data_IF_379529015613
#
_entry.id   IF_379529015613
#
_cell.length_a   1.000
_cell.length_b   1.000
_cell.length_c   1.000
_cell.angle_alpha   90.00
_cell.angle_beta   90.00
_cell.angle_gamma   90.00
#
_symmetry.space_group_name_H-M   'P 1'
#
loop_
_entity.id
_entity.type
_entity.pdbx_description
1 polymer ?
#
# COMPACT_ATOMS: atom_id res chain seq x y z
N UNK A 1 -26.27 1.98 -5.84
CA UNK A 1 -24.90 2.83 -5.54
C UNK A 1 -25.45 3.26 -4.15
N UNK A 2 -24.84 2.94 -2.96
CA UNK A 2 -24.83 3.05 -1.85
C UNK A 2 -24.01 4.74 -1.31
N UNK A 3 -25.05 5.37 -0.58
CA UNK A 3 -24.01 7.17 -0.04
C UNK A 3 -22.86 6.51 0.57
N UNK A 4 -21.36 7.11 0.29
CA UNK A 4 -20.60 7.21 0.63
C UNK A 4 -20.13 8.42 1.15
N UNK A 5 -19.84 8.71 2.41
CA UNK A 5 -20.12 9.66 3.16
C UNK A 5 -18.84 10.45 3.01
N UNK A 6 -18.84 11.52 2.10
CA UNK A 6 -18.05 12.45 1.98
C UNK A 6 -17.46 13.43 2.74
N UNK A 7 -17.06 12.40 4.47
CA UNK A 7 -17.02 13.24 5.25
C UNK A 7 -16.03 12.14 6.56
N UNK A 8 -14.45 12.64 6.77
CA UNK A 8 -13.87 11.55 7.62
C UNK A 8 -14.44 11.27 8.60
N UNK A 9 -13.97 10.13 9.45
CA UNK A 9 -14.60 9.26 10.27
C UNK A 9 -13.90 10.83 11.54
N UNK A 10 -14.47 10.25 12.96
CA UNK A 10 -14.19 10.50 14.00
C UNK A 10 -12.77 10.25 14.18
N UNK A 11 -12.24 10.44 13.64
CA UNK A 11 -10.83 9.34 15.00
C UNK A 11 -9.27 10.09 15.39
N UNK A 12 -8.68 9.58 16.59
CA UNK A 12 -7.04 10.01 16.92
C UNK A 12 -6.55 9.26 16.26
N UNK A 13 -5.28 9.61 16.05
CA UNK A 13 -4.10 9.01 15.68
C UNK A 13 -2.59 9.35 16.38
N UNK A 14 -1.56 8.76 17.07
CA UNK A 14 -0.81 9.01 17.75
C UNK A 14 0.55 9.44 16.92
N UNK A 15 0.77 8.92 15.55
CA UNK A 15 1.15 9.38 14.73
C UNK A 15 1.32 10.14 13.21
N UNK A 16 2.27 10.05 12.56
CA UNK A 16 2.29 10.40 11.51
C UNK A 16 1.01 9.90 10.33
N UNK A 17 0.06 11.33 10.00
CA UNK A 17 -0.72 10.51 8.84
C UNK A 17 -1.27 11.68 7.71
N UNK A 18 -1.77 10.98 6.75
CA UNK A 18 -2.35 12.57 5.46
C UNK A 18 -4.26 11.88 5.43
N UNK A 19 -4.98 12.58 4.94
CA UNK A 19 -6.18 12.06 4.80
C UNK A 19 -6.76 12.51 3.33
N UNK A 20 -7.67 11.58 2.74
CA UNK A 20 -8.18 12.30 0.86
C UNK A 20 -9.77 12.28 1.31
N UNK A 21 -10.36 12.26 0.81
CA UNK A 21 -11.76 12.32 0.30
C UNK A 21 -12.00 12.50 -1.13
N UNK A 22 -12.44 11.39 -1.34
CA UNK A 22 -12.43 10.49 -2.67
C UNK A 22 -14.23 10.32 -3.48
N UNK A 23 -14.80 11.57 -4.38
CA UNK A 23 -15.90 10.85 -4.88
C UNK A 23 -16.23 9.37 -4.55
N UNK A 24 -15.48 8.80 -4.84
CA UNK A 24 -15.73 7.07 -5.29
C UNK A 24 -16.01 5.80 -3.96
N UNK A 25 -15.12 6.61 -3.13
CA UNK A 25 -14.74 5.47 -1.79
C UNK A 25 -15.16 6.47 -0.66
N UNK A 26 -15.16 7.69 -0.56
CA UNK A 26 -15.58 8.32 0.53
C UNK A 26 -14.37 9.30 1.29
N UNK A 27 -13.48 8.47 1.67
CA UNK A 27 -12.55 8.76 2.33
C UNK A 27 -11.30 7.91 2.64
N UNK A 28 -10.46 8.02 2.35
CA UNK A 28 -8.68 7.26 2.92
C UNK A 28 -8.18 7.85 4.25
N UNK A 29 -7.71 7.67 4.88
CA UNK A 29 -6.20 7.50 5.67
C UNK A 29 -5.28 6.53 5.31
N UNK A 30 -3.78 7.13 5.59
CA UNK A 30 -2.65 6.89 5.25
C UNK A 30 -1.94 6.75 6.26
N UNK A 31 -1.83 6.35 6.71
CA UNK A 31 -0.43 6.12 8.40
C UNK A 31 1.02 6.07 8.17
N UNK A 32 1.48 7.09 8.11
CA UNK A 32 2.90 7.31 7.68
C UNK A 32 3.89 6.58 8.86
N UNK A 33 3.87 7.04 10.00
CA UNK A 33 4.29 5.92 11.06
C UNK A 33 3.68 5.52 12.07
N UNK A 34 3.98 4.69 12.65
CA UNK A 34 3.36 4.04 13.95
C UNK A 34 2.89 4.45 14.85
N UNK A 35 1.77 4.36 15.23
CA UNK A 35 0.67 5.27 16.21
C UNK A 35 -0.28 4.03 16.78
N UNK A 36 -0.97 4.62 17.31
CA UNK A 36 -2.03 3.94 18.19
C UNK A 36 -3.30 4.91 17.66
N UNK A 37 -4.60 3.87 16.32
CA UNK A 37 -5.91 4.96 16.37
C UNK A 37 -6.77 4.18 17.19
N UNK A 38 -7.77 5.46 17.25
CA UNK A 38 -8.93 5.41 18.11
C UNK A 38 -10.28 5.81 17.04
N UNK A 39 -10.98 5.08 16.27
CA UNK A 39 -12.40 5.14 16.17
C UNK A 39 -12.89 6.19 17.12
N UNK A 40 -14.13 6.97 16.83
CA UNK A 40 -14.25 7.49 18.06
C UNK A 40 -15.97 8.09 17.91
N UNK A 41 -16.05 7.75 16.50
CA UNK A 41 -17.59 8.31 15.95
C UNK A 41 -18.56 7.11 16.47
N UNK A 42 -18.32 6.12 15.76
CA UNK A 42 -19.05 4.80 15.54
C UNK A 42 -18.46 3.55 15.41
N UNK A 43 -18.88 2.62 15.17
CA UNK A 43 -18.84 1.16 14.75
C UNK A 43 -18.78 1.16 13.40
N UNK A 44 -17.90 0.86 12.85
CA UNK A 44 -17.60 0.69 10.94
C UNK A 44 -17.02 -0.61 10.91
N UNK A 45 -17.28 -0.92 9.37
CA UNK A 45 -16.25 -1.66 8.86
C UNK A 45 -15.46 -1.46 7.88
N UNK A 46 -14.50 -1.26 7.75
CA UNK A 46 -13.09 -0.72 6.97
C UNK A 46 -12.39 -1.73 6.11
N UNK A 47 -11.92 -1.07 4.66
CA UNK A 47 -10.77 -1.74 4.27
C UNK A 47 -9.45 -1.72 4.39
N UNK A 48 -9.00 -2.65 4.33
CA UNK A 48 -7.16 -2.30 4.86
C UNK A 48 -6.24 -2.88 3.92
N UNK A 49 -5.08 -1.66 3.50
CA UNK A 49 -4.31 -2.18 2.42
C UNK A 49 -3.02 -1.51 3.62
N UNK A 50 -2.00 -3.04 3.64
CA UNK A 50 -0.62 -2.54 4.12
C UNK A 50 0.50 -2.77 3.11
N UNK A 51 1.23 -2.46 3.04
CA UNK A 51 2.90 -2.79 2.84
C UNK A 51 3.87 -2.22 3.71
N UNK A 52 4.50 -3.79 3.60
CA UNK A 52 6.30 -3.84 4.59
C UNK A 52 6.90 -2.83 4.17
N UNK A 53 7.64 -2.55 4.36
CA UNK A 53 9.23 -1.32 4.24
C UNK A 53 10.17 -2.48 3.21
N UNK A 54 10.40 -2.14 2.39
CA UNK A 54 11.10 -2.48 1.23
C UNK A 54 12.83 -2.77 1.82
N UNK A 55 13.37 -3.45 0.88
CA UNK A 55 14.73 -4.57 1.26
C UNK A 55 16.12 -3.67 0.69
N UNK A 56 16.89 -3.28 1.03
CA UNK A 56 18.02 -2.17 0.50
C UNK A 56 19.05 -2.82 -0.38
N UNK A 57 19.35 -2.23 -1.04
CA UNK A 57 20.75 -2.00 -2.49
C UNK A 57 22.13 -2.76 -1.65
N UNK A 58 22.67 -3.63 -2.42
CA UNK A 58 23.42 -4.55 -1.86
C UNK A 58 24.68 -3.19 -2.73
N UNK A 59 25.88 -3.21 -1.80
CA UNK A 59 27.29 -2.18 -2.02
C UNK A 59 28.05 -3.15 -2.33
N UNK A 60 29.37 -2.18 -2.79
CA UNK A 60 30.36 -2.27 -3.88
C UNK A 60 31.34 -2.39 -3.29
N UNK A 61 32.18 -3.32 -2.55
CA UNK A 61 33.50 -3.48 -2.33
C UNK A 61 34.78 -3.46 -3.09
N UNK A 62 35.91 -2.46 -3.23
CA UNK A 62 36.95 -3.18 -4.07
C UNK A 62 36.81 -3.74 -4.96
N UNK A 63 37.63 -2.78 -5.83
CA UNK A 63 37.97 -3.08 -7.60
C UNK A 63 37.05 -4.42 -8.30
N UNK A 64 35.72 -3.63 -8.11
CA UNK A 64 34.76 -4.51 -8.69
C UNK A 64 33.99 -4.21 -9.86
N UNK A 65 33.97 -3.78 -10.56
CA UNK A 65 33.19 -3.24 -12.19
C UNK A 65 31.82 -3.54 -12.36
N UNK A 66 31.17 -4.95 -11.49
CA UNK A 66 30.22 -5.69 -11.22
C UNK A 66 29.31 -4.55 -10.98
N UNK A 67 27.71 -4.29 -11.94
CA UNK A 67 27.31 -3.55 -10.97
C UNK A 67 26.00 -4.63 -10.06
N UNK A 68 26.01 -4.10 -9.03
CA UNK A 68 25.33 -4.09 -7.67
C UNK A 68 23.36 -4.89 -7.52
N UNK A 69 23.21 -5.73 -7.24
CA UNK A 69 21.41 -5.84 -6.92
C UNK A 69 20.82 -4.96 -5.77
N UNK A 70 19.87 -4.86 -6.95
CA UNK A 70 18.55 -3.58 -5.90
C UNK A 70 17.96 -4.26 -5.04
N UNK A 71 16.96 -3.72 -4.08
CA UNK A 71 16.33 -4.05 -2.98
C UNK A 71 14.97 -4.49 -3.31
N UNK A 72 14.30 -5.38 -2.63
CA UNK A 72 12.78 -6.07 -3.38
C UNK A 72 11.69 -4.85 -2.50
N UNK A 73 10.63 -4.19 -3.22
CA UNK A 73 9.48 -3.67 -2.74
C UNK A 73 8.81 -4.60 -1.84
N UNK A 74 8.51 -3.91 -0.45
CA UNK A 74 7.92 -4.47 0.86
C UNK A 74 6.79 -5.40 0.11
N UNK A 75 6.49 -6.71 0.64
CA UNK A 75 5.12 -7.46 0.42
C UNK A 75 3.99 -6.22 0.77
N UNK A 76 2.78 -6.59 0.05
CA UNK A 76 1.40 -6.17 0.27
C UNK A 76 0.22 -7.07 0.62
N UNK A 77 -0.73 -6.41 1.62
CA UNK A 77 -1.83 -7.10 2.07
C UNK A 77 -3.05 -6.17 2.05
N UNK A 78 -4.05 -6.88 1.72
CA UNK A 78 -5.56 -6.32 1.49
C UNK A 78 -6.25 -7.19 1.81
N UNK A 79 -7.25 -6.32 2.77
CA UNK A 79 -8.50 -6.91 3.01
C UNK A 79 -9.64 -6.28 3.30
N UNK A 80 -10.90 -6.29 3.22
CA UNK A 80 -12.38 -5.68 2.87
C UNK A 80 -12.85 -6.36 4.54
N UNK A 81 -13.62 -5.16 4.63
CA UNK A 81 -14.97 -5.42 5.59
C UNK A 81 -14.34 -5.77 6.94
N UNK A 82 -13.17 -5.32 7.61
CA UNK A 82 -12.72 -5.77 8.51
C UNK A 82 -13.81 -4.56 9.65
N UNK A 83 -14.26 -5.59 10.73
CA UNK A 83 -14.67 -4.64 11.83
C UNK A 83 -13.85 -4.09 12.77
N UNK A 84 -14.33 -2.60 13.39
CA UNK A 84 -13.95 -1.66 14.00
C UNK A 84 -14.64 -1.14 15.00
N UNK A 85 -14.03 -0.75 16.30
CA UNK A 85 -15.27 -0.88 17.17
C UNK A 85 -15.35 0.61 17.56
N UNK A 86 -15.84 1.26 17.95
CA UNK A 86 -15.79 2.63 18.00
C UNK A 86 -14.90 3.08 20.06
N UNK A 87 -13.91 3.45 20.34
CA UNK A 87 -13.85 3.84 21.39
C UNK A 87 -12.32 2.39 21.80
N UNK A 88 -12.24 1.64 20.90
CA UNK A 88 -11.13 0.62 20.59
C UNK A 88 -10.12 1.06 20.41
N UNK A 89 -8.83 1.06 21.15
CA UNK A 89 -6.85 1.18 20.80
C UNK A 89 -6.55 0.22 19.46
N UNK A 90 -6.67 0.58 18.45
CA UNK A 90 -5.78 -0.72 17.40
C UNK A 90 -4.17 0.23 16.99
N UNK A 91 -3.39 -0.90 17.16
CA UNK A 91 -1.95 -0.71 17.19
C UNK A 91 -1.90 -0.73 15.25
N UNK A 92 -1.05 0.29 15.26
CA UNK A 92 -0.53 0.19 13.79
C UNK A 92 1.06 0.56 13.63
N UNK A 93 1.47 -0.26 13.03
CA UNK A 93 2.83 -0.78 12.93
C UNK A 93 3.85 -0.13 11.32
N UNK A 94 4.28 0.56 11.55
CA UNK A 94 4.69 0.66 9.85
C UNK A 94 6.10 0.13 9.75
N UNK A 95 6.71 -1.03 9.15
CA UNK A 95 8.10 -1.63 9.13
C UNK A 95 8.79 -0.31 8.46
N UNK A 96 9.77 -0.78 8.54
CA UNK A 96 11.32 0.23 8.17
C UNK A 96 11.76 0.00 7.08
N UNK A 97 12.54 0.43 6.23
CA UNK A 97 13.60 0.34 5.54
C UNK A 97 14.29 -1.05 5.80
N UNK A 98 14.90 -1.78 5.08
CA UNK A 98 15.87 -2.15 4.66
C UNK A 98 17.43 -1.28 4.55
N UNK A 99 18.33 -1.76 5.81
CA UNK A 99 19.43 -1.20 5.73
C UNK A 99 20.26 -1.19 4.30
N UNK A 100 21.34 -0.29 4.01
CA UNK A 100 22.04 -0.47 2.54
C UNK A 100 22.94 -1.29 3.23
N UNK A 101 23.90 -1.80 2.74
CA UNK A 101 24.89 -1.97 2.51
C UNK A 101 25.35 -3.87 2.53
N UNK A 102 26.76 -3.90 3.12
CA UNK A 102 27.27 -5.16 2.81
C UNK A 102 27.12 -6.05 1.29
N UNK A 103 27.40 -7.16 1.50
CA UNK A 103 27.66 -8.42 0.99
C UNK A 103 25.74 -8.43 0.26
N UNK A 104 24.76 -8.06 1.16
CA UNK A 104 23.39 -8.50 1.17
C UNK A 104 22.96 -7.20 1.82
N UNK A 105 22.08 -6.70 1.00
CA UNK A 105 21.42 -5.19 1.53
C UNK A 105 20.23 -6.06 3.07
N UNK A 106 20.19 -5.15 3.75
CA UNK A 106 19.10 -5.98 4.64
C UNK A 106 17.60 -5.72 4.25
N UNK A 107 16.64 -6.50 4.66
CA UNK A 107 15.48 -6.80 4.84
C UNK A 107 14.60 -5.56 5.42
N UNK A 108 13.44 -5.44 4.53
CA UNK A 108 12.82 -4.60 5.17
C UNK A 108 11.69 -4.87 6.61
N UNK A 109 11.19 -4.17 7.44
CA UNK A 109 10.44 -4.04 8.38
C UNK A 109 9.20 -4.67 7.97
N UNK A 110 8.19 -5.64 8.76
CA UNK A 110 6.96 -6.33 8.79
C UNK A 110 6.19 -4.48 8.73
N UNK A 111 5.08 -4.39 8.34
CA UNK A 111 4.30 -3.41 8.75
C UNK A 111 2.84 -4.26 9.13
N UNK A 112 2.13 -3.90 10.42
CA UNK A 112 0.78 -4.75 11.03
C UNK A 112 -0.56 -3.67 10.97
N UNK A 113 -1.40 -3.94 11.57
CA UNK A 113 -2.71 -4.12 11.41
C UNK A 113 -3.87 -4.46 11.91
N UNK A 114 -4.86 -4.26 12.45
CA UNK A 114 -5.94 -5.37 12.69
C UNK A 114 -5.84 -6.88 12.17
N UNK A 115 -4.83 -7.15 13.22
CA UNK A 115 -4.82 -8.54 13.12
C UNK A 115 -3.47 -9.35 11.58
N UNK A 116 -3.65 -7.91 10.64
CA UNK A 116 -3.15 -8.55 9.53
C UNK A 116 -1.79 -8.03 9.69
N UNK A 117 -0.58 -8.29 8.60
CA UNK A 117 0.77 -8.15 8.58
C UNK A 117 1.26 -8.30 7.37
N UNK A 118 2.08 -7.59 6.61
CA UNK A 118 2.37 -7.61 5.52
C UNK A 118 4.51 -7.37 5.51
N UNK A 119 4.93 -8.59 5.43
CA UNK A 119 6.37 -8.30 5.45
C UNK A 119 7.02 -7.43 4.72
N UNK A 120 8.35 -7.09 4.95
CA UNK A 120 9.32 -6.35 4.25
C UNK A 120 10.06 -7.11 3.24
N UNK A 121 10.47 -6.18 2.14
CA UNK A 121 11.19 -6.89 0.53
C UNK A 121 12.65 -7.20 1.58
N UNK A 122 13.25 -8.00 0.85
CA UNK A 122 14.24 -8.75 0.60
C UNK A 122 15.89 -7.79 0.01
N UNK A 123 16.87 -7.85 0.73
CA UNK A 123 17.36 -7.14 0.26
C UNK A 123 18.20 -7.80 -1.22
N UNK A 124 19.24 -6.95 -1.91
CA UNK A 124 19.53 -7.02 -3.12
C UNK A 124 21.09 -8.24 -2.83
N UNK A 125 21.51 -8.36 -3.47
CA UNK A 125 22.54 -9.27 -3.18
C UNK A 125 24.13 -8.46 -4.21
N UNK A 126 25.63 -8.81 -3.54
CA UNK A 126 26.47 -8.40 -4.28
C UNK A 126 26.94 -9.78 -4.97
N UNK A 127 27.52 -9.81 -6.18
CA UNK A 127 28.50 -10.48 -7.37
C UNK A 127 29.44 -9.93 -7.57
N UNK A 128 30.51 -10.81 -7.68
CA UNK A 128 31.78 -10.24 -8.48
C UNK A 128 31.63 -10.08 -9.97
N UNK A 129 30.09 -10.51 -10.56
CA UNK A 129 30.21 -10.42 -11.69
C UNK A 129 28.57 -9.65 -12.41
N UNK A 130 27.79 -9.70 -11.61
CA UNK A 130 26.80 -9.07 -11.69
C UNK A 130 25.96 -9.56 -10.69
N UNK A 131 24.96 -8.77 -9.09
CA UNK A 131 24.09 -9.18 -7.97
C UNK A 131 22.98 -9.12 -8.29
N UNK A 132 22.17 -10.37 -7.19
CA UNK A 132 20.72 -9.77 -7.95
C UNK A 132 19.92 -9.57 -7.11
N UNK A 133 18.73 -9.38 -7.66
CA UNK A 133 17.88 -8.64 -7.32
C UNK A 133 16.88 -9.19 -5.57
N UNK A 134 16.57 -8.40 -4.87
CA UNK A 134 15.59 -8.97 -3.67
C UNK A 134 14.18 -9.50 -4.12
N UNK A 135 13.69 -10.07 -3.56
CA UNK A 135 12.39 -10.76 -3.52
C UNK A 135 11.48 -9.73 -2.79
N UNK A 136 10.26 -9.15 -3.38
CA UNK A 136 9.67 -8.74 -2.64
C UNK A 136 7.75 -8.30 -3.16
N UNK A 137 7.22 -7.13 -2.40
CA UNK A 137 6.43 -7.24 -3.60
C UNK A 137 6.28 -6.88 -4.88
N UNK A 138 7.00 -6.22 -5.18
CA UNK A 138 7.59 -6.02 -6.60
C UNK A 138 9.23 -6.47 -6.37
N UNK A 139 10.09 -7.24 -7.43
CA UNK A 139 11.12 -8.00 -7.52
C UNK A 139 11.94 -6.46 -7.37
N UNK A 140 13.07 -6.40 -7.08
CA UNK A 140 14.40 -5.96 -7.23
C UNK A 140 15.72 -5.79 -8.45
N UNK A 141 16.29 -5.34 -9.24
CA UNK A 141 16.99 -5.32 -10.06
C UNK A 141 18.07 -5.95 -10.00
N UNK A 142 18.60 -7.51 -11.01
CA UNK A 142 19.81 -7.37 -11.37
C UNK A 142 21.03 -6.55 -11.21
N UNK A 143 22.25 -6.67 -10.85
CA UNK A 143 23.14 -5.52 -11.96
C UNK A 143 22.61 -4.99 -13.12
N UNK A 144 22.42 -3.92 -13.49
CA UNK A 144 22.20 -3.22 -14.56
C UNK A 144 20.55 -3.55 -15.09
N UNK A 145 19.89 -3.87 -14.68
CA UNK A 145 18.51 -4.18 -14.44
C UNK A 145 17.19 -3.16 -14.14
N UNK A 146 16.67 -2.73 -14.81
CA UNK A 146 15.03 -1.65 -13.57
C UNK A 146 14.77 -2.79 -12.68
N UNK A 147 14.03 -2.06 -11.44
CA UNK A 147 13.27 -2.88 -10.30
C UNK A 147 11.63 -2.76 -11.16
N UNK A 148 11.36 -4.36 -10.64
CA UNK A 148 9.94 -4.46 -10.99
C UNK A 148 9.10 -3.37 -10.87
N UNK A 149 7.74 -3.31 -11.05
CA UNK A 149 6.54 -2.33 -10.74
C UNK A 149 5.35 -3.52 -10.72
N UNK A 150 4.16 -3.18 -10.04
CA UNK A 150 3.06 -3.55 -9.90
C UNK A 150 2.82 -4.93 -9.52
N UNK A 151 4.03 -5.58 -8.68
CA UNK A 151 4.07 -6.84 -8.22
C UNK A 151 4.50 -8.24 -9.50
N UNK A 152 5.40 -7.17 -10.20
CA UNK A 152 6.27 -7.55 -11.47
C UNK A 152 7.32 -8.22 -10.91
N UNK A 153 8.15 -9.57 -11.48
CA UNK A 153 9.85 -10.34 -11.12
C UNK A 153 10.70 -9.09 -11.74
N UNK A 154 11.52 -8.83 -11.46
CA UNK A 154 12.97 -8.03 -11.80
C UNK A 154 13.70 -9.20 -12.31
N UNK A 155 15.39 -8.77 -11.33
CA UNK A 155 16.16 -10.02 -11.06
C UNK A 155 15.67 -10.72 -10.06
N UNK A 156 15.14 -10.09 -9.22
CA UNK A 156 14.49 -10.68 -7.63
C UNK A 156 12.76 -11.18 -8.23
N UNK A 157 12.01 -11.82 -7.36
CA UNK A 157 10.96 -12.49 -7.64
C UNK A 157 9.94 -11.51 -6.76
N UNK A 158 8.96 -10.97 -8.14
CA UNK A 158 7.64 -10.05 -7.56
C UNK A 158 6.84 -11.27 -7.11
N UNK A 159 5.88 -10.71 -6.81
CA UNK A 159 4.40 -11.88 -6.35
C UNK A 159 3.57 -12.05 -7.36
N UNK A 160 3.03 -11.06 -8.41
CA UNK A 160 2.48 -11.05 -9.44
C UNK A 160 1.06 -10.52 -8.74
N UNK A 161 1.23 -10.13 -7.56
CA UNK A 161 -0.09 -9.34 -7.30
C UNK A 161 0.00 -8.27 -7.13
N UNK A 162 -0.93 -7.13 -8.00
CA UNK A 162 -0.95 -5.92 -7.52
C UNK A 162 -0.75 -5.23 -6.63
N UNK A 163 -0.02 -4.24 -6.80
CA UNK A 163 0.79 -3.39 -5.31
C UNK A 163 0.14 -1.37 -5.85
N UNK A 164 -1.33 -1.63 -6.50
CA UNK A 164 -2.17 -0.43 -6.10
C UNK A 164 -2.56 -0.01 -5.25
N UNK A 165 -2.94 0.81 -4.86
CA UNK A 165 -3.20 0.86 -3.40
C UNK A 165 -5.04 0.48 -3.15
N UNK A 166 -5.06 -0.73 -2.16
CA UNK A 166 -6.43 -1.06 -2.80
C UNK A 166 -6.83 -2.12 -3.72
N UNK A 167 -5.37 -2.55 -4.32
CA UNK A 167 -5.51 -3.20 -5.52
C UNK A 167 -6.37 -2.28 -7.09
N UNK A 168 -6.87 -1.47 -6.68
CA UNK A 168 -7.55 -0.32 -7.74
C UNK A 168 -6.29 0.56 -8.77
N UNK A 169 -6.93 -0.02 -9.76
CA UNK A 169 -6.16 1.16 -11.27
C UNK A 169 -6.15 2.25 -11.15
N UNK A 170 -4.83 3.29 -11.17
CA UNK A 170 -5.30 4.28 -11.56
C UNK A 170 -5.26 5.04 -10.25
N UNK A 171 -4.81 4.51 -8.56
CA UNK A 171 -4.61 4.97 -7.37
C UNK A 171 -3.34 4.65 -7.12
N UNK A 172 -2.03 5.28 -6.04
CA UNK A 172 -1.36 5.26 -5.78
C UNK A 172 -0.60 3.81 -5.73
N UNK A 173 0.59 3.87 -6.41
CA UNK A 173 1.42 2.25 -6.59
C UNK A 173 2.32 2.64 -5.60
N UNK A 174 2.80 1.33 -4.89
CA UNK A 174 3.37 1.20 -3.83
C UNK A 174 4.45 -0.26 -4.06
N UNK A 175 5.38 -0.84 -3.35
CA UNK A 175 6.47 -1.84 -3.47
C UNK A 175 7.11 -1.93 -5.05
N UNK A 176 7.43 -0.75 -5.37
CA UNK A 176 8.20 -0.69 -6.17
C UNK A 176 9.97 -1.43 -5.76
N UNK A 177 10.27 -2.48 -7.08
CA UNK A 177 11.84 -2.67 -6.69
C UNK A 177 12.91 -2.02 -7.04
N UNK A 178 13.93 -1.64 -5.95
CA UNK A 178 15.20 -1.10 -6.39
C UNK A 178 15.79 -1.11 -7.83
N UNK A 179 16.50 -0.15 -8.44
CA UNK A 179 16.85 -1.00 -9.50
C UNK A 179 18.42 -1.48 -9.30
N UNK A 180 19.12 -2.25 -9.93
CA UNK A 180 20.39 -2.63 -9.88
C UNK A 180 21.31 -1.38 -9.91
N UNK A 181 22.25 -1.81 -9.94
CA UNK A 181 23.84 -0.82 -10.47
C UNK A 181 23.25 -0.04 -11.99
N UNK A 182 23.63 0.75 -11.99
CA UNK A 182 23.31 1.36 -13.80
C UNK A 182 22.13 1.60 -14.49
N UNK A 183 20.68 0.95 -12.93
CA UNK A 183 19.67 1.25 -13.70
C UNK A 183 18.64 1.40 -12.65
N UNK A 184 17.02 2.06 -13.24
CA UNK A 184 16.27 2.49 -12.61
C UNK A 184 15.42 1.45 -11.82
N UNK A 185 15.20 2.36 -10.84
CA UNK A 185 14.10 2.07 -9.87
C UNK A 185 12.67 1.83 -10.44
N UNK A 186 12.04 0.62 -10.12
CA UNK A 186 10.39 0.56 -10.41
C UNK A 186 9.91 1.70 -9.79
N UNK A 187 8.24 1.50 -10.80
CA UNK A 187 7.41 2.78 -9.95
C UNK A 187 6.84 1.66 -8.79
N UNK A 188 6.20 2.94 -7.81
CA UNK A 188 6.17 2.39 -6.35
C UNK A 188 6.71 2.93 -5.65
N UNK A 189 8.10 3.30 -5.68
CA UNK A 189 8.94 4.22 -4.73
C UNK A 189 10.54 3.72 -4.72
N UNK A 190 10.38 2.41 -5.99
CA UNK A 190 11.80 1.71 -5.65
C UNK A 190 13.11 3.12 -5.98
N UNK A 191 14.30 2.47 -5.42
CA UNK A 191 15.44 3.68 -5.22
C UNK A 191 16.17 3.29 -6.65
N UNK A 192 17.21 4.69 -7.23
CA UNK A 192 17.47 4.07 -8.99
C UNK A 192 18.84 3.64 -8.44
N UNK A 193 19.70 2.38 -9.32
CA UNK A 193 20.61 1.93 -8.89
C UNK A 193 22.11 3.22 -9.15
N UNK A 194 23.08 2.93 -8.66
CA UNK A 194 24.24 3.82 -8.55
C UNK A 194 25.15 3.68 -10.00
N UNK A 195 25.71 4.58 -10.55
CA UNK A 195 26.21 4.70 -11.81
C UNK A 195 25.61 5.14 -13.40
N UNK A 196 24.23 5.46 -12.88
CA UNK A 196 23.32 5.82 -13.93
C UNK A 196 23.56 6.58 -14.89
N UNK A 197 23.53 6.34 -15.80
CA UNK A 197 24.08 7.59 -17.02
C UNK A 197 22.84 8.28 -17.39
N UNK A 198 22.20 9.55 -16.64
CA UNK A 198 21.37 10.16 -17.34
C UNK A 198 22.07 11.23 -18.27
N UNK A 199 21.34 11.52 -19.56
CA UNK A 199 22.12 11.93 -20.65
C UNK A 199 21.98 13.56 -20.14
N UNK A 200 23.29 13.93 -20.17
CA UNK A 200 23.49 15.18 -19.77
C UNK A 200 24.35 15.74 -19.00
N UNK A 201 24.61 14.90 -17.85
CA UNK A 201 25.16 15.03 -16.31
C UNK A 201 26.63 14.10 -16.74
N UNK A 202 27.72 14.64 -15.85
CA UNK A 202 28.68 13.95 -15.35
C UNK A 202 28.16 12.67 -14.41
N UNK A 203 28.97 11.77 -14.57
CA UNK A 203 28.61 10.74 -13.25
C UNK A 203 27.99 11.15 -12.31
N UNK A 204 26.32 10.94 -12.13
CA UNK A 204 25.33 10.57 -11.27
C UNK A 204 26.85 9.59 -10.03
N UNK A 205 26.28 9.99 -8.72
CA UNK A 205 27.22 9.20 -7.72
C UNK A 205 26.82 7.41 -8.17
N UNK A 206 28.22 6.97 -7.57
CA UNK A 206 28.28 5.29 -7.81
C UNK A 206 27.44 4.53 -6.52
N UNK A 207 26.84 5.37 -5.61
CA UNK A 207 25.69 4.57 -4.85
C UNK A 207 24.35 4.56 -5.83
N UNK A 208 24.25 3.50 -5.06
CA UNK A 208 22.28 3.65 -5.43
C UNK A 208 21.38 4.20 -4.41
N UNK A 209 20.49 4.85 -4.87
CA UNK A 209 19.24 5.29 -4.21
C UNK A 209 18.27 4.76 -3.10
N UNK A 210 18.07 5.50 -2.20
CA UNK A 210 17.02 4.98 -1.56
C UNK A 210 15.63 4.47 -1.99
N UNK A 211 15.10 3.75 -1.57
CA UNK A 211 13.75 4.10 -1.51
C UNK A 211 13.06 4.69 -0.83
N UNK A 212 11.68 5.17 -2.27
CA UNK A 212 11.01 6.23 -1.13
C UNK A 212 10.10 5.96 -0.11
N UNK A 213 10.38 7.03 1.15
CA UNK A 213 9.20 6.51 2.57
C UNK A 213 8.05 6.29 2.62
N UNK A 214 7.55 5.64 2.99
CA UNK A 214 6.36 5.23 3.06
C UNK A 214 5.05 5.03 1.66
N UNK A 215 6.23 4.24 0.94
CA UNK A 215 6.17 3.34 -0.54
C UNK A 215 6.18 1.99 -0.44
N UNK A 216 7.22 1.44 0.77
CA UNK A 216 7.82 0.37 0.72
C UNK A 216 8.79 -0.25 -0.25
N UNK A 217 9.11 0.79 -1.19
CA UNK A 217 9.71 0.65 -2.48
C UNK A 217 11.41 0.00 -1.71
N UNK A 218 12.17 -0.42 -2.32
CA UNK A 218 13.68 -1.19 -2.46
C UNK A 218 14.29 0.34 -2.82
N UNK A 219 15.86 -0.28 -2.16
CA UNK A 219 16.41 0.37 -2.44
C UNK A 219 17.65 0.02 -3.55
N UNK A 220 18.30 0.83 -4.45
CA UNK A 220 19.20 0.76 -5.29
C UNK A 220 20.71 -0.08 -5.17
N UNK A 221 20.16 -0.75 -5.73
CA UNK A 221 22.36 -1.36 -5.95
C UNK A 221 23.32 -0.29 -5.96
N UNK A 222 24.69 -0.66 -5.84
CA UNK A 222 25.72 0.24 -6.02
C UNK A 222 26.24 0.07 -7.36
N UNK A 223 26.26 1.27 -7.86
CA UNK A 223 26.98 0.71 -9.69
C UNK A 223 28.53 0.59 -9.63
N UNK A 224 29.11 -0.02 -10.49
CA UNK A 224 30.56 -0.49 -10.59
C UNK A 224 31.45 0.85 -10.45
N UNK A 225 32.37 0.29 -9.98
CA UNK A 225 33.75 1.46 -9.50
C UNK A 225 34.66 2.29 -10.54
N UNK A 226 34.55 1.39 -11.84
CA UNK A 226 35.35 2.44 -12.86
C UNK A 226 36.86 2.78 -12.40
N UNK A 227 37.50 3.67 -12.72
CA UNK A 227 38.55 4.21 -12.13
C UNK A 227 38.40 4.68 -10.83
N UNK A 228 37.58 4.71 -10.06
CA UNK A 228 37.98 4.90 -8.72
C UNK A 228 38.65 4.24 -7.79
N UNK A 229 40.15 4.14 -7.28
CA UNK A 229 40.78 3.02 -6.72
C UNK A 229 40.71 3.13 -5.16
N UNK A 230 39.54 4.26 -4.71
CA UNK A 230 39.51 3.87 -3.15
C UNK A 230 38.02 3.64 -2.98
N UNK A 231 37.28 3.38 -4.07
CA UNK A 231 35.67 3.81 -3.54
C UNK A 231 35.03 2.79 -3.36
N UNK A 232 34.47 2.67 -2.21
CA UNK A 232 33.57 1.90 -1.71
C UNK A 232 32.00 2.68 -2.09
N UNK A 233 31.57 2.00 -2.99
CA UNK A 233 29.88 2.28 -3.22
C UNK A 233 28.77 1.83 -2.31
N UNK A 234 28.22 2.23 -1.40
CA UNK A 234 26.85 1.99 -1.00
C UNK A 234 25.60 1.87 -1.66
N UNK A 235 24.80 0.58 -1.41
CA UNK A 235 23.76 0.31 -1.76
C UNK A 235 22.62 1.42 -1.25
N UNK A 236 21.49 2.01 -1.90
CA UNK A 236 20.30 2.53 -1.68
C UNK A 236 19.47 1.87 -0.03
N UNK A 237 19.35 2.37 0.82
CA UNK A 237 18.35 1.75 1.94
C UNK A 237 17.24 1.61 1.14
N UNK A 238 16.14 0.73 2.08
CA UNK A 238 14.87 0.55 1.41
C UNK A 238 13.84 1.83 2.19
N UNK A 239 12.65 1.77 1.72
CA UNK A 239 11.86 2.64 2.28
C UNK A 239 10.82 2.01 3.02
N UNK A 240 10.66 2.87 4.40
CA UNK A 240 9.47 2.43 5.05
C UNK A 240 8.24 2.03 4.56
N UNK A 241 7.39 1.13 4.66
CA UNK A 241 5.94 0.89 4.60
C UNK A 241 5.18 1.79 4.88
N UNK A 242 3.91 1.77 4.62
CA UNK A 242 2.36 2.37 4.67
C UNK A 242 1.44 1.27 5.43
N UNK A 243 0.83 2.07 5.95
CA UNK A 243 -0.92 1.25 6.04
C UNK A 243 -1.56 2.43 5.91
N UNK A 244 -2.58 1.53 4.49
CA UNK A 244 -4.22 2.79 4.52
C UNK A 244 -5.32 2.35 4.82
N UNK A 245 -6.08 2.68 4.72
CA UNK A 245 -7.89 2.47 5.27
C UNK A 245 -8.62 3.32 5.00
N UNK A 246 -9.72 2.46 4.26
CA UNK A 246 -11.10 3.23 3.57
C UNK A 246 -12.27 3.38 4.16
N UNK A 247 -12.98 3.54 3.96
CA UNK A 247 -14.78 3.24 3.72
C UNK A 247 -14.90 1.81 3.50
N UNK A 248 -15.39 0.94 3.83
CA UNK A 248 -15.45 -0.55 3.52
C UNK A 248 -16.90 -0.27 2.50
N UNK A 249 -16.71 -0.88 1.22
CA UNK A 249 -18.51 -0.64 0.91
C UNK A 249 -19.71 -1.93 1.50
N UNK A 250 -19.09 -2.45 2.73
CA UNK A 250 -19.93 -3.43 3.34
C UNK A 250 -20.32 -2.41 4.86
N UNK A 251 -19.61 -0.88 4.98
CA UNK A 251 -19.68 -0.08 5.90
C UNK A 251 -21.99 0.65 5.81
N UNK A 252 -22.47 -0.06 5.92
CA UNK A 252 -23.50 0.53 5.89
C UNK A 252 -24.16 0.90 6.90
N UNK A 253 -25.05 1.98 7.09
CA UNK A 253 -25.44 3.06 7.96
C UNK A 253 -26.66 2.07 7.89
N UNK A 254 -26.92 1.83 9.49
CA UNK A 254 -28.47 1.07 9.62
C UNK A 254 -29.36 2.09 9.61
N UNK A 255 -30.23 2.00 8.82
CA UNK A 255 -31.64 3.11 8.91
C UNK A 255 -32.09 2.79 9.67
N UNK A 256 -33.08 3.54 10.64
CA UNK A 256 -34.12 3.41 11.30
C UNK A 256 -34.95 4.42 11.49
N UNK A 257 -36.15 3.59 11.60
CA UNK A 257 -37.37 4.26 10.93
C UNK A 257 -38.52 3.45 12.50
N UNK A 258 -38.89 4.80 13.26
CA UNK A 258 -39.39 4.60 14.01
C UNK A 258 -39.43 3.45 15.07
N UNK A 259 -38.07 3.83 15.13
CA UNK A 259 -37.32 2.89 16.74
C UNK A 259 -36.75 1.63 15.80
N UNK A 260 -37.17 1.32 14.84
CA UNK A 260 -36.74 0.02 13.74
C UNK A 260 -35.55 0.03 13.09
N UNK A 261 -34.63 -1.26 13.14
CA UNK A 261 -33.57 -1.14 12.07
C UNK A 261 -34.57 -1.50 11.31
N UNK A 262 -34.30 -0.91 10.31
CA UNK A 262 -34.44 -1.41 8.60
C UNK A 262 -33.09 -1.93 8.15
N UNK A 263 -33.80 -3.30 7.64
CA UNK A 263 -32.21 -3.74 6.61
C UNK A 263 -32.54 -4.07 5.44
N UNK A 264 -33.98 -3.84 4.57
CA UNK A 264 -34.52 -4.18 3.27
C UNK A 264 -35.58 -3.00 3.09
N UNK A 265 -35.10 -2.19 2.32
CA UNK A 265 -36.73 -1.51 1.72
C UNK A 265 -37.37 -1.63 0.53
N UNK A 266 -38.05 -2.06 0.61
CA UNK A 266 -39.09 -2.39 -0.81
C UNK A 266 -40.10 -1.63 -0.84
N UNK A 267 -39.92 -1.01 -2.22
CA UNK A 267 -41.20 -0.03 -2.40
C UNK A 267 -41.75 -1.29 -3.96
N UNK A 268 -43.09 -1.26 -3.89
CA UNK A 268 -43.72 -2.08 -4.83
C UNK A 268 -42.82 -3.18 -5.15
N UNK A 269 -42.25 -4.19 -4.56
CA UNK A 269 -41.42 -5.19 -4.75
C UNK A 269 -39.73 -5.06 -5.58
N UNK A 270 -40.32 -4.04 -5.80
CA UNK A 270 -38.28 -3.33 -6.08
C UNK A 270 -37.67 -2.54 -4.89
N UNK A 271 -36.41 -3.09 -4.80
CA UNK A 271 -35.26 -2.53 -4.25
C UNK A 271 -35.21 -1.36 -3.94
N UNK A 272 -35.26 -0.24 -2.74
CA UNK A 272 -35.79 1.08 -2.76
C UNK A 272 -33.52 1.58 -2.97
N UNK A 273 -33.66 2.39 -3.74
CA UNK A 273 -31.88 2.38 -4.04
C UNK A 273 -31.97 3.66 -3.49
N UNK A 274 -33.04 4.73 -3.12
CA UNK A 274 -32.89 5.88 -2.36
C UNK A 274 -34.50 6.61 -1.65
N UNK A 275 -33.79 6.38 0.02
CA UNK A 275 -34.68 6.85 1.05
C UNK A 275 -34.70 8.54 1.26
N UNK A 276 -35.66 9.46 0.81
CA UNK A 276 -35.65 10.82 1.59
C UNK A 276 -35.94 11.18 2.66
N UNK A 277 -35.74 11.79 3.25
CA UNK A 277 -36.70 12.20 4.80
C UNK A 277 -35.94 13.79 4.79
N UNK A 278 -37.12 14.26 5.29
CA UNK A 278 -37.13 16.24 5.58
C UNK A 278 -35.71 16.59 4.27
N UNK A 279 -36.08 16.22 2.90
CA UNK A 279 -35.16 16.70 1.96
C UNK A 279 -33.68 15.91 1.87
N UNK A 280 -33.40 15.18 2.76
CA UNK A 280 -31.78 14.79 2.90
C UNK A 280 -32.20 13.70 2.39
N UNK A 281 -31.57 12.87 1.57
CA UNK A 281 -31.16 11.81 1.18
C UNK A 281 -30.45 10.83 1.77
N UNK A 282 -30.94 9.64 1.88
CA UNK A 282 -30.82 8.22 2.62
C UNK A 282 -30.44 7.38 1.74
N UNK A 283 -29.63 6.73 1.64
CA UNK A 283 -28.56 5.82 0.74
C UNK A 283 -28.91 4.35 1.21
N UNK A 284 -29.74 3.54 0.77
CA UNK A 284 -29.21 2.33 0.54
C UNK A 284 -29.06 1.20 -0.08
N UNK A 285 -28.44 0.30 -0.31
CA UNK A 285 -27.33 -0.70 -0.86
C UNK A 285 -28.79 -1.63 -1.15
N UNK A 286 -28.94 -1.77 -2.48
CA UNK A 286 -29.64 -2.67 -2.89
C UNK A 286 -29.01 -4.19 -3.04
N UNK A 287 -29.32 -5.30 -1.99
CA UNK A 287 -28.15 -6.21 -2.39
C UNK A 287 -29.21 -7.21 -2.98
N UNK A 288 -28.60 -7.64 -4.16
CA UNK A 288 -28.57 -8.29 -5.42
C UNK A 288 -29.44 -9.98 -4.94
N UNK A 289 -30.94 -9.84 -5.51
CA UNK A 289 -31.27 -11.34 -4.89
C UNK A 289 -30.48 -12.73 -5.80
N UNK A 290 -30.09 -13.33 -5.02
CA UNK A 290 -29.81 -14.48 -5.59
C UNK A 290 -30.35 -15.37 -4.64
N UNK A 291 -31.85 -16.05 -4.88
CA UNK A 291 -32.43 -16.69 -4.07
C UNK A 291 -33.57 -16.20 -3.25
N UNK A 292 -35.16 -16.79 -3.85
CA UNK A 292 -36.35 -16.82 -3.42
C UNK A 292 -36.63 -17.42 -1.45
N UNK A 293 -36.71 -17.13 -0.80
CA UNK A 293 -37.65 -17.12 0.05
C UNK A 293 -38.79 -16.30 1.07
N UNK A 294 -40.07 -16.74 0.98
CA UNK A 294 -41.00 -16.38 1.54
C UNK A 294 -40.88 -15.72 2.90
N UNK A 295 -40.90 -14.31 2.97
CA UNK A 295 -41.33 -13.92 4.45
C UNK A 295 -42.01 -12.09 4.29
N UNK A 296 -42.92 -12.55 4.96
CA UNK A 296 -43.90 -11.62 5.07
C UNK A 296 -43.82 -9.78 4.87
N UNK A 297 -44.59 -10.03 4.09
CA UNK A 297 -45.09 -8.31 3.30
C UNK A 297 -45.45 -7.39 4.52
N UNK A 298 -44.36 -6.41 5.28
CA UNK A 298 -44.89 -5.03 5.75
C UNK A 298 -44.33 -4.29 4.75
N UNK A 299 -45.48 -4.10 4.26
CA UNK A 299 -45.87 -2.73 2.96
C UNK A 299 -45.88 -1.54 4.11
N UNK A 300 -45.20 -0.62 3.72
CA UNK A 300 -45.22 0.50 4.22
C UNK A 300 -46.01 1.33 2.87
N UNK A 301 -47.15 1.96 3.64
CA UNK A 301 -48.26 3.11 2.54
C UNK A 301 -47.51 4.14 2.98
N UNK A 302 -46.87 5.27 2.18
CA UNK A 302 -46.80 6.56 2.61
C UNK A 302 -48.47 7.40 2.11
N UNK A 303 -49.48 7.47 3.08
CA UNK A 303 -50.36 8.32 2.66
C UNK A 303 -50.00 9.98 2.29
N UNK A 304 -50.40 10.76 1.60
CA UNK A 304 -50.01 11.92 1.08
C UNK A 304 -50.86 12.27 1.80
N UNK A 305 -50.35 13.76 2.28
CA UNK A 305 -50.43 14.99 3.31
C UNK A 305 -49.33 16.47 2.78
#
# INVERSE_FOLDING_TARGET
MGYIPKKLPGFTYTGQYSTELRADWGWVIRFKTSGTLTITDRNRKIDVFLVGGGGGGAQNWYASDANQGGGGGGYTVMQTGIPVQAGTAYSIVIGAGGSAGGSTGGTGGTSSAFGLSASGGKGGTKSGSCGTGGAGGSGGGNGGQNGGSNGSSAGGTGTGVSTYEFRTAGWPLYAGGGGGGSAYGGDGGGGNGGGLHISGDSFTSRDGKAGTANTGGGGGGAGPQGNDPNGEHAGGAGGSGIVCIRNSANDVLPVVFDGTWLTNLVHNGTDVEHLIYNGTRLFMRAVGRRGRTNAGNAGLVCGQG
#
